data_IF_525513661910
#
_entry.id   IF_525513661910
#
_cell.length_a   1.000
_cell.length_b   1.000
_cell.length_c   1.000
_cell.angle_alpha   90.00
_cell.angle_beta   90.00
_cell.angle_gamma   90.00
#
_symmetry.space_group_name_H-M   'P 1'
#
loop_
_entity.id
_entity.type
_entity.pdbx_description
1 polymer ?
#
# COMPACT_ATOMS: atom_id res chain seq x y z
N UNK A 1 -16.64 14.03 -15.45
CA UNK A 1 -16.16 14.00 -14.23
C UNK A 1 -14.66 13.31 -14.06
N UNK A 2 -13.98 14.25 -14.10
CA UNK A 2 -12.60 14.16 -14.11
C UNK A 2 -11.24 14.85 -13.76
N UNK A 3 -11.47 15.16 -12.38
CA UNK A 3 -10.70 15.33 -11.78
C UNK A 3 -9.19 14.35 -10.87
N UNK A 4 -9.01 13.40 -11.66
CA UNK A 4 -7.91 12.29 -11.54
C UNK A 4 -6.97 12.56 -12.50
N UNK A 5 -7.46 12.98 -13.79
CA UNK A 5 -6.41 12.45 -14.72
C UNK A 5 -5.35 13.85 -15.07
N UNK A 6 -5.66 15.20 -14.08
CA UNK A 6 -4.46 16.15 -13.87
C UNK A 6 -3.95 16.31 -12.68
N UNK A 7 -3.80 15.76 -11.85
CA UNK A 7 -3.47 15.55 -10.60
C UNK A 7 -2.01 14.85 -10.66
N UNK A 8 -0.91 15.56 -10.26
CA UNK A 8 0.46 15.08 -10.24
C UNK A 8 0.64 14.14 -8.96
N UNK A 9 -0.25 13.57 -9.09
CA UNK A 9 -0.56 12.65 -7.35
C UNK A 9 0.81 11.49 -7.96
N UNK A 10 2.05 11.97 -7.31
CA UNK A 10 2.72 10.58 -7.58
C UNK A 10 2.85 9.60 -6.41
N UNK A 11 1.97 9.64 -5.66
CA UNK A 11 1.85 8.62 -3.90
C UNK A 11 0.74 8.00 -3.84
N UNK A 12 -0.14 6.56 -3.76
CA UNK A 12 -0.74 6.34 -3.31
C UNK A 12 -0.62 5.98 -1.89
N UNK A 13 -1.64 6.42 -0.81
CA UNK A 13 -1.66 6.06 0.41
C UNK A 13 -2.49 4.56 0.88
N UNK A 14 -2.16 3.62 1.86
CA UNK A 14 -2.61 2.85 2.35
C UNK A 14 -2.85 2.65 3.61
N UNK A 15 -4.36 2.88 4.09
CA UNK A 15 -4.40 3.38 5.18
C UNK A 15 -4.03 2.34 6.56
N UNK A 16 -3.53 2.65 7.60
CA UNK A 16 -2.75 2.14 8.88
C UNK A 16 -4.46 0.75 9.19
N UNK A 17 -5.54 1.16 9.03
CA UNK A 17 -6.59 0.19 9.37
C UNK A 17 -6.80 -1.05 8.19
N UNK A 18 -6.28 -1.14 7.18
CA UNK A 18 -6.37 -2.10 6.47
C UNK A 18 -4.81 -2.77 6.33
N UNK A 19 -3.90 -2.77 6.64
CA UNK A 19 -2.45 -2.64 6.90
C UNK A 19 -2.25 -3.32 8.23
N UNK A 20 -3.30 -3.24 8.80
CA UNK A 20 -2.99 -4.01 10.76
C UNK A 20 -4.33 -5.05 10.17
N UNK A 21 -5.83 -5.13 9.48
CA UNK A 21 -6.33 -6.18 9.47
C UNK A 21 -5.76 -7.34 8.38
N UNK A 22 -4.83 -6.82 7.43
CA UNK A 22 -4.52 -7.56 5.85
C UNK A 22 -4.12 -9.01 6.25
N UNK A 23 -4.11 -9.26 7.56
CA UNK A 23 -3.03 -10.52 7.70
C UNK A 23 -4.11 -11.65 8.04
N UNK A 24 -5.34 -11.13 8.70
CA UNK A 24 -6.54 -11.59 9.37
C UNK A 24 -7.86 -12.13 8.97
N UNK A 25 -7.76 -10.51 7.91
CA UNK A 25 -8.79 -9.59 7.48
C UNK A 25 -8.99 -10.48 5.68
N UNK A 26 -9.65 -11.10 5.07
CA UNK A 26 -8.91 -11.62 4.17
C UNK A 26 -9.81 -10.10 2.81
N UNK A 27 -10.90 -9.34 3.31
CA UNK A 27 -10.90 -8.49 2.59
C UNK A 27 -10.10 -7.25 3.00
N UNK A 28 -9.69 -7.19 3.91
CA UNK A 28 -7.85 -6.27 4.23
C UNK A 28 -7.39 -6.11 2.80
N UNK A 29 -6.66 -7.98 3.08
CA UNK A 29 -5.80 -8.24 1.84
C UNK A 29 -5.95 -7.64 0.15
N UNK A 30 -7.30 -7.85 0.41
CA UNK A 30 -7.80 -7.61 -1.01
C UNK A 30 -8.05 -6.17 -1.43
N UNK A 31 -8.08 -5.36 -1.17
CA UNK A 31 -8.04 -3.94 -0.74
C UNK A 31 -6.49 -4.01 -0.70
N UNK A 32 -5.59 -3.93 0.13
CA UNK A 32 -4.57 -3.75 0.07
C UNK A 32 -3.62 -3.80 -0.92
N UNK A 33 -4.21 -5.17 -2.02
CA UNK A 33 -3.46 -5.85 -3.07
C UNK A 33 -3.82 -4.79 -4.13
N UNK A 34 -5.24 -4.67 -4.20
CA UNK A 34 -6.58 -4.29 -5.06
C UNK A 34 -5.52 -2.33 -5.14
N UNK A 35 -5.44 -1.71 -4.18
CA UNK A 35 -4.54 -0.70 -4.34
C UNK A 35 -2.68 -0.08 -4.44
N UNK A 36 -2.48 -1.67 -4.65
CA UNK A 36 -0.73 -1.77 -4.62
C UNK A 36 -0.78 -2.03 -6.55
N UNK A 37 -1.98 -2.61 -6.91
CA UNK A 37 -1.81 -3.30 -8.41
C UNK A 37 -2.10 -1.61 -8.92
N UNK A 38 -3.76 -0.81 -8.43
CA UNK A 38 -3.81 0.71 -9.35
C UNK A 38 -2.81 1.54 -8.85
N UNK A 39 -2.07 1.53 -8.07
CA UNK A 39 -0.78 2.31 -7.80
C UNK A 39 0.45 2.10 -9.41
N UNK A 40 0.86 0.68 -8.94
CA UNK A 40 1.41 0.33 -10.16
C UNK A 40 1.11 0.60 -11.43
N UNK A 41 0.06 0.33 -11.80
CA UNK A 41 -0.55 0.48 -13.05
C UNK A 41 -0.56 1.97 -13.58
N UNK A 42 -0.77 3.07 -12.64
CA UNK A 42 -0.85 4.60 -12.36
C UNK A 42 0.97 4.97 -12.71
N UNK A 43 1.44 4.24 -12.60
CA UNK A 43 2.87 4.51 -12.15
C UNK A 43 3.72 5.52 -10.73
N UNK A 44 2.24 5.50 -10.01
CA UNK A 44 2.43 5.91 -8.36
C UNK A 44 3.98 5.52 -7.38
N UNK A 45 3.86 5.83 -6.35
CA UNK A 45 4.65 5.33 -5.54
C UNK A 45 3.42 4.40 -4.18
N UNK A 46 3.64 3.77 -4.14
CA UNK A 46 2.70 3.41 -2.73
C UNK A 46 3.26 3.52 -1.60
N UNK A 47 3.14 4.07 -0.47
CA UNK A 47 2.92 4.64 1.12
C UNK A 47 1.94 3.66 1.98
N UNK A 48 2.64 2.48 2.68
CA UNK A 48 2.05 1.73 3.68
C UNK A 48 2.11 2.42 5.09
N UNK A 49 0.70 2.70 5.94
CA UNK A 49 0.81 3.13 7.25
C UNK A 49 0.36 2.31 8.08
N UNK A 50 0.81 2.07 9.51
CA UNK A 50 0.44 1.11 10.34
C UNK A 50 1.47 -0.26 10.25
N UNK A 51 2.50 -0.21 9.89
CA UNK A 51 3.21 -1.61 9.97
C UNK A 51 4.03 -1.61 11.26
N UNK A 52 3.50 -2.55 11.95
CA UNK A 52 3.45 -3.12 13.27
C UNK A 52 4.06 -4.26 13.61
N UNK A 53 4.34 -4.92 12.54
CA UNK A 53 4.96 -6.19 12.84
C UNK A 53 6.40 -7.01 11.48
N UNK A 54 7.23 -7.42 12.13
CA UNK A 54 7.57 -8.48 10.95
C UNK A 54 6.62 -9.15 9.78
N UNK A 55 5.84 -9.40 9.82
CA UNK A 55 4.80 -9.84 9.07
C UNK A 55 4.38 -8.98 8.35
N UNK A 56 3.41 -8.09 9.01
CA UNK A 56 3.21 -6.75 8.26
C UNK A 56 4.17 -6.82 6.77
N UNK A 57 5.04 -6.70 7.36
CA UNK A 57 6.34 -5.92 6.45
C UNK A 57 6.50 -6.79 5.50
N UNK A 58 6.75 -8.03 5.95
CA UNK A 58 7.10 -8.94 4.46
C UNK A 58 6.21 -9.81 3.50
N UNK A 59 4.60 -9.06 3.95
CA UNK A 59 3.17 -9.07 3.11
C UNK A 59 3.54 -8.03 2.12
N UNK A 60 3.51 -7.00 2.54
CA UNK A 60 3.76 -5.61 1.88
C UNK A 60 4.96 -5.95 1.12
N UNK A 61 6.63 -6.49 1.12
CA UNK A 61 7.50 -6.60 0.23
C UNK A 61 6.98 -7.50 -0.78
N UNK A 62 5.82 -8.95 -0.26
CA UNK A 62 5.46 -9.57 -1.34
C UNK A 62 4.17 -8.71 -2.54
N UNK A 63 3.73 -7.97 -2.31
CA UNK A 63 2.57 -7.03 -2.72
C UNK A 63 3.40 -6.65 -3.76
N UNK A 64 4.19 -5.31 -3.25
CA UNK A 64 4.83 -4.05 -3.79
C UNK A 64 5.98 -4.67 -4.82
N UNK A 65 5.67 -4.39 -6.33
CA UNK A 65 6.34 -4.54 -7.53
C UNK A 65 7.82 -4.23 -8.02
N UNK A 66 7.90 -3.16 -7.02
CA UNK A 66 9.34 -2.37 -8.03
C UNK A 66 9.92 -1.37 -6.80
N UNK A 67 11.05 -0.77 -7.23
CA UNK A 67 12.04 0.07 -5.99
C UNK A 67 11.69 1.41 -5.40
N UNK A 68 10.42 1.26 -5.58
CA UNK A 68 9.86 3.02 -5.41
C UNK A 68 8.39 2.83 -4.09
N UNK A 69 9.26 1.95 -3.33
CA UNK A 69 8.44 1.88 -1.92
C UNK A 69 8.84 2.50 -0.77
N UNK A 70 7.72 3.09 0.26
CA UNK A 70 8.07 3.27 1.46
C UNK A 70 6.96 3.04 2.35
N UNK A 71 7.93 1.43 2.73
CA UNK A 71 6.84 1.38 4.13
C UNK A 71 7.55 2.21 5.35
N UNK A 72 6.39 2.97 5.45
CA UNK A 72 6.49 3.71 7.22
C UNK A 72 5.95 2.41 8.46
N UNK A 73 7.09 2.39 8.84
CA UNK A 73 7.44 1.40 9.90
C UNK A 73 7.63 1.72 11.70
N UNK A 74 7.66 1.73 12.32
CA UNK A 74 8.11 1.91 14.00
C UNK A 74 8.52 1.53 14.18
N UNK A 75 9.27 0.20 13.71
CA UNK A 75 10.20 -1.02 13.90
C UNK A 75 11.62 0.09 13.97
N UNK A 76 12.33 -0.08 14.77
CA UNK A 76 14.04 -0.04 14.79
C UNK A 76 14.74 -1.28 14.79
#
# INVERSE_FOLDING_TARGET
>A
MSALQSLPIRELKIDRSFVLDMLANPASDVIVRSTVDLAHNLGMRVVAEGVETRDHYNRLRQLLRTSRRVISSRFR
#
